data_IF_778175496647
#
_entry.id   IF_778175496647
#
_cell.length_a   1.000
_cell.length_b   1.000
_cell.length_c   1.000
_cell.angle_alpha   90.00
_cell.angle_beta   90.00
_cell.angle_gamma   90.00
#
_symmetry.space_group_name_H-M   'P 1'
#
loop_
_entity.id
_entity.type
_entity.pdbx_description
1 polymer ?
#
# COMPACT_ATOMS: atom_id res chain seq x y z
N UNK A 1 0.79 12.01 0.35
CA UNK A 1 0.70 11.85 1.30
C UNK A 1 0.49 10.39 1.07
N UNK A 2 1.20 9.49 1.95
CA UNK A 2 0.27 8.08 1.20
C UNK A 2 -0.61 7.41 2.55
N UNK A 3 -1.50 7.07 2.13
CA UNK A 3 -2.50 6.07 2.47
C UNK A 3 -2.58 4.87 2.66
N UNK A 4 -1.93 4.28 3.87
CA UNK A 4 -1.75 2.49 3.97
C UNK A 4 -3.35 1.87 4.26
N UNK A 5 -3.65 0.75 3.80
CA UNK A 5 -4.39 -0.09 4.08
C UNK A 5 -4.01 -1.86 4.24
N UNK A 6 -3.91 -1.68 5.33
CA UNK A 6 -3.29 -3.45 6.17
C UNK A 6 -4.34 -3.92 6.39
N UNK A 7 -3.91 -5.33 6.17
CA UNK A 7 -5.21 -6.79 6.20
C UNK A 7 -4.79 -7.87 6.42
N UNK A 8 -5.78 -8.81 6.89
CA UNK A 8 -5.32 -10.04 6.66
C UNK A 8 -6.68 -10.63 6.30
N UNK A 9 -6.74 -12.40 5.84
CA UNK A 9 -8.06 -12.18 5.16
C UNK A 9 -8.58 -13.89 6.08
N UNK A 10 -9.77 -13.87 6.31
CA UNK A 10 -9.92 -14.97 7.50
C UNK A 10 -11.02 -16.46 6.96
N UNK A 11 -10.89 -16.04 5.43
CA UNK A 11 -11.82 -17.29 4.86
C UNK A 11 -10.96 -17.87 3.71
N UNK A 12 -10.01 -19.04 3.59
CA UNK A 12 -9.44 -19.59 3.10
C UNK A 12 -10.08 -20.07 1.58
N UNK A 13 -11.01 -20.33 1.51
CA UNK A 13 -12.23 -20.76 0.46
C UNK A 13 -12.33 -19.56 -0.39
N UNK A 14 -12.27 -18.35 -0.08
CA UNK A 14 -12.77 -17.20 -0.90
C UNK A 14 -11.62 -16.39 -1.23
N UNK A 15 -10.26 -16.43 -0.72
CA UNK A 15 -9.47 -15.71 -0.35
C UNK A 15 -8.99 -15.16 -1.54
N UNK A 16 -8.50 -16.12 -3.23
CA UNK A 16 -8.22 -15.72 -3.90
C UNK A 16 -9.80 -14.83 -4.77
N UNK A 17 -11.02 -15.38 -4.59
CA UNK A 17 -12.00 -14.66 -5.35
C UNK A 17 -12.29 -12.72 -4.50
N UNK A 18 -11.78 -12.84 -3.08
CA UNK A 18 -11.20 -11.68 -2.56
C UNK A 18 -10.28 -10.69 -2.74
N UNK A 19 -9.23 -11.85 -3.23
CA UNK A 19 -7.62 -10.93 -4.23
C UNK A 19 -8.38 -10.52 -5.47
N UNK A 20 -8.84 -11.09 -6.26
CA UNK A 20 -9.41 -10.60 -7.76
C UNK A 20 -9.95 -9.37 -7.75
N UNK A 21 -11.26 -9.47 -6.70
CA UNK A 21 -11.97 -8.51 -6.49
C UNK A 21 -11.61 -7.32 -6.13
N UNK A 22 -10.65 -7.26 -5.04
CA UNK A 22 -9.56 -6.32 -4.43
C UNK A 22 -8.65 -5.78 -5.62
N UNK A 23 -8.01 -6.32 -6.46
CA UNK A 23 -7.26 -6.16 -7.80
C UNK A 23 -7.77 -5.68 -8.92
N UNK A 24 -8.93 -6.23 -9.24
CA UNK A 24 -9.68 -5.49 -10.54
C UNK A 24 -10.34 -4.52 -10.28
N UNK A 25 -11.00 -4.67 -9.24
CA UNK A 25 -12.44 -3.86 -9.05
C UNK A 25 -12.14 -2.47 -8.02
N UNK A 26 -11.86 -3.06 -7.29
CA UNK A 26 -11.60 -2.09 -5.91
C UNK A 26 -10.82 -1.21 -6.16
N UNK A 27 -9.28 -1.86 -6.26
CA UNK A 27 -8.12 -0.75 -6.68
C UNK A 27 -8.23 0.22 -8.20
N UNK A 28 -8.88 -0.26 -8.99
CA UNK A 28 -9.09 0.91 -10.42
C UNK A 28 -10.33 1.92 -9.53
N UNK A 29 -11.16 1.53 -8.66
CA UNK A 29 -12.50 2.20 -8.59
C UNK A 29 -11.20 3.41 -7.50
N UNK A 30 -10.64 2.87 -6.54
CA UNK A 30 -10.02 4.07 -5.51
C UNK A 30 -9.01 4.98 -5.78
N UNK A 31 -8.34 4.39 -7.08
CA UNK A 31 -7.28 5.26 -8.40
C UNK A 31 -8.23 6.50 -8.54
N UNK A 32 -9.06 5.98 -9.34
CA UNK A 32 -10.47 6.89 -10.31
C UNK A 32 -10.83 8.28 -8.82
N UNK A 33 -10.81 7.97 -7.55
CA UNK A 33 -11.12 8.92 -6.98
C UNK A 33 -10.34 10.34 -7.28
N UNK A 34 -10.74 11.84 -7.18
CA UNK A 34 -10.02 13.00 -6.69
C UNK A 34 -8.98 12.81 -5.85
N UNK A 35 -7.44 13.11 -6.41
CA UNK A 35 -6.75 13.55 -5.19
C UNK A 35 -6.01 12.42 -4.95
N UNK A 36 -6.48 10.77 -5.48
CA UNK A 36 -5.48 9.99 -5.77
C UNK A 36 -4.58 9.58 -6.88
N UNK A 37 -3.34 9.39 -6.60
CA UNK A 37 -2.44 9.48 -7.97
C UNK A 37 -2.05 8.53 -8.01
N UNK A 38 -1.36 7.19 -7.02
CA UNK A 38 -1.00 5.88 -7.48
C UNK A 38 -1.88 5.02 -6.49
N UNK A 39 -1.90 4.04 -7.13
CA UNK A 39 -2.11 2.76 -5.84
C UNK A 39 -1.52 1.36 -6.49
N UNK A 40 -1.18 0.46 -5.23
CA UNK A 40 -0.40 -0.55 -5.55
C UNK A 40 -1.01 -1.87 -4.53
N UNK A 41 -1.07 -2.73 -4.65
CA UNK A 41 -1.12 -3.52 -3.71
C UNK A 41 -0.15 -4.81 -3.48
N UNK A 42 -0.15 -4.88 -2.65
CA UNK A 42 1.36 -6.17 -2.01
C UNK A 42 0.68 -7.39 -1.18
N UNK A 43 1.86 -8.10 -1.01
CA UNK A 43 1.70 -9.62 -0.26
C UNK A 43 2.94 -9.47 0.56
N UNK A 44 2.48 -9.64 1.60
CA UNK A 44 3.56 -10.33 2.76
C UNK A 44 4.35 -11.05 2.59
N UNK A 45 5.82 -11.50 2.22
CA UNK A 45 6.55 -12.79 2.37
C UNK A 45 6.66 -13.13 4.13
N UNK A 46 7.20 -12.42 4.60
CA UNK A 46 7.51 -12.36 6.05
C UNK A 46 5.84 -12.60 6.93
N UNK A 47 6.15 -13.55 7.83
CA UNK A 47 4.95 -13.61 8.43
C UNK A 47 5.19 -12.45 10.06
N UNK A 48 4.25 -12.34 10.84
CA UNK A 48 4.27 -11.27 11.45
C UNK A 48 3.81 -10.06 11.71
N UNK A 49 3.34 -10.15 10.28
CA UNK A 49 2.24 -8.72 9.90
C UNK A 49 1.22 -9.20 8.97
N UNK A 50 -0.07 -8.12 9.38
CA UNK A 50 -0.91 -8.53 7.99
C UNK A 50 -0.92 -8.79 7.02
N UNK A 51 -1.32 -9.57 6.00
CA UNK A 51 -0.87 -10.33 4.83
C UNK A 51 -0.75 -9.46 4.08
N UNK A 52 -1.82 -8.44 3.59
CA UNK A 52 -2.12 -7.91 2.63
C UNK A 52 -1.82 -6.12 2.95
N UNK A 53 -1.04 -5.59 1.83
CA UNK A 53 -0.36 -4.08 1.51
C UNK A 53 -1.09 -3.42 1.08
N UNK A 54 -2.14 -2.08 0.83
CA UNK A 54 -2.15 -1.64 -0.22
C UNK A 54 -1.69 -0.08 0.06
N UNK A 55 -0.91 0.35 -0.67
CA UNK A 55 0.04 2.24 -0.85
C UNK A 55 -1.07 2.57 -1.74
N UNK A 56 -1.44 3.84 -1.22
CA UNK A 56 -2.13 5.03 -2.28
C UNK A 56 -1.46 6.20 -2.15
N UNK A 57 -0.65 6.88 -2.84
CA UNK A 57 -0.49 8.07 -2.82
C UNK A 57 -1.44 9.12 -3.16
N UNK A 58 -1.91 10.45 -1.93
CA UNK A 58 -2.74 10.69 -2.44
C UNK A 58 -2.62 12.32 -1.53
N UNK A 59 -3.52 12.99 -2.16
CA UNK A 59 -3.41 14.88 -1.75
C UNK A 59 -3.35 14.84 -0.63
N UNK A 60 -4.36 13.96 0.50
CA UNK A 60 -4.82 14.68 1.46
C UNK A 60 -5.85 14.20 2.61
N UNK A 61 -5.90 13.94 3.66
CA UNK A 61 -6.86 13.31 4.60
C UNK A 61 -8.07 13.93 4.33
N UNK A 62 -8.59 14.90 3.30
CA UNK A 62 -9.68 15.29 3.01
C UNK A 62 -10.46 14.29 1.77
N UNK A 63 -9.68 13.85 1.02
CA UNK A 63 -9.96 12.92 0.33
C UNK A 63 -10.71 11.98 0.90
N UNK A 64 -10.28 11.45 1.98
CA UNK A 64 -10.46 10.08 2.42
C UNK A 64 -11.79 10.26 3.43
N UNK A 65 -12.16 11.40 3.51
CA UNK A 65 -13.51 11.44 4.13
C UNK A 65 -14.66 12.27 3.46
N UNK A 66 -13.90 12.34 2.46
CA UNK A 66 -14.97 12.94 0.86
C UNK A 66 -16.33 12.21 0.27
N UNK A 67 -17.39 12.60 -0.15
CA UNK A 67 -18.09 11.63 -0.64
C UNK A 67 -17.79 10.70 -1.87
N UNK A 68 -16.70 11.23 -2.80
CA UNK A 68 -16.60 10.41 -4.23
C UNK A 68 -15.91 9.23 -3.53
N UNK A 69 -14.85 9.55 -2.68
CA UNK A 69 -14.16 8.29 -2.06
C UNK A 69 -14.84 7.52 -0.96
N UNK A 70 -16.03 7.93 -0.49
CA UNK A 70 -17.35 6.18 0.05
C UNK A 70 -17.60 5.79 -1.25
N UNK A 71 -18.37 6.63 -2.10
CA UNK A 71 -19.57 6.06 -3.10
C UNK A 71 -18.54 5.33 -4.09
N UNK A 72 -16.97 5.38 -4.14
CA UNK A 72 -15.81 4.48 -4.79
C UNK A 72 -15.69 3.28 -4.12
N UNK A 73 -16.32 3.08 -2.71
CA UNK A 73 -16.20 1.76 -1.75
C UNK A 73 -14.69 2.01 -1.00
N UNK A 74 -14.33 3.20 -1.00
CA UNK A 74 -13.18 3.70 0.29
C UNK A 74 -14.02 3.52 1.81
N UNK A 75 -12.98 2.17 2.48
CA UNK A 75 -13.40 2.93 4.14
C UNK A 75 -14.10 1.27 4.20
N UNK A 76 -14.48 0.63 3.43
CA UNK A 76 -15.35 -0.72 3.44
C UNK A 76 -14.94 -1.80 2.25
N UNK A 77 -15.24 -2.98 2.67
CA UNK A 77 -14.41 -4.26 1.84
C UNK A 77 -15.87 -4.91 1.33
N UNK A 78 -16.97 -4.09 1.17
CA UNK A 78 -18.21 -4.57 0.64
C UNK A 78 -18.34 -5.89 1.50
N UNK A 79 -19.12 -7.17 0.81
CA UNK A 79 -19.23 -8.06 1.51
C UNK A 79 -18.10 -9.03 1.96
N UNK A 80 -17.37 -8.85 1.55
CA UNK A 80 -15.92 -9.51 2.07
C UNK A 80 -15.61 -9.17 3.86
N UNK A 81 -16.08 -7.89 3.84
CA UNK A 81 -15.96 -7.17 5.34
C UNK A 81 -15.86 -7.92 6.88
N UNK A 82 -16.78 -9.09 6.49
CA UNK A 82 -16.83 -9.63 7.40
C UNK A 82 -15.67 -10.96 7.92
N UNK A 83 -14.70 -11.25 6.57
CA UNK A 83 -13.33 -11.88 6.45
C UNK A 83 -12.14 -11.26 6.73
N UNK A 84 -12.55 -9.56 6.98
CA UNK A 84 -11.26 -8.73 7.12
C UNK A 84 -10.82 -8.99 8.61
N UNK A 85 -9.61 -9.57 9.16
CA UNK A 85 -9.00 -8.92 10.61
C UNK A 85 -7.38 -8.11 10.37
N UNK A 86 -7.09 -7.86 11.09
CA UNK A 86 -5.84 -6.97 11.17
C UNK A 86 -6.14 -6.15 10.52
N UNK A 87 -7.21 -5.32 10.24
CA UNK A 87 -7.56 -4.07 9.56
C UNK A 87 -7.04 -2.52 9.94
N UNK A 88 -5.67 -2.49 9.68
CA UNK A 88 -5.22 -1.07 9.92
C UNK A 88 -5.09 -0.43 8.81
N UNK A 89 -5.75 1.25 9.33
CA UNK A 89 -5.40 2.25 8.36
C UNK A 89 -4.99 3.54 8.78
N UNK A 90 -3.88 3.96 8.27
CA UNK A 90 -2.99 4.95 8.48
C UNK A 90 -3.22 5.88 7.27
N UNK A 91 -2.76 7.01 7.56
CA UNK A 91 -2.55 8.75 6.70
C UNK A 91 -1.16 8.77 7.52
N UNK A 92 0.24 8.36 6.04
CA UNK A 92 1.48 9.31 6.20
C UNK A 92 2.31 10.18 5.85
N UNK A 93 2.42 11.44 6.01
CA UNK A 93 3.39 12.57 5.44
C UNK A 93 5.12 12.39 5.89
N UNK A 94 5.99 13.04 4.72
CA UNK A 94 7.14 12.69 4.62
C UNK A 94 7.25 12.10 3.14
N UNK A 95 6.72 11.32 2.37
CA UNK A 95 6.71 10.99 1.28
C UNK A 95 5.65 11.87 0.34
N UNK A 96 6.07 12.12 -0.69
CA UNK A 96 4.98 12.73 -1.94
C UNK A 96 4.14 11.73 -2.51
N UNK A 97 4.85 10.48 -3.05
CA UNK A 97 4.43 9.09 -3.94
C UNK A 97 5.43 8.06 -3.30
N UNK A 98 4.23 6.83 -3.29
CA UNK A 98 4.77 5.47 -2.86
C UNK A 98 5.68 5.16 -3.84
N UNK A 99 6.78 4.57 -3.79
CA UNK A 99 7.72 4.02 -4.82
C UNK A 99 6.91 2.98 -5.63
N UNK A 100 7.10 2.95 -7.13
CA UNK A 100 6.66 2.15 -7.92
C UNK A 100 7.53 0.63 -7.69
N UNK A 101 6.80 -0.71 -7.38
CA UNK A 101 7.17 -1.55 -7.00
C UNK A 101 7.12 -2.70 -8.81
N UNK A 102 8.32 -3.05 -9.37
CA UNK A 102 7.47 -3.85 -10.65
C UNK A 102 7.99 -5.44 -10.17
N UNK A 103 7.25 -5.97 -11.56
CA UNK A 103 7.85 -7.37 -11.45
C UNK A 103 9.62 -7.90 -10.95
N UNK A 104 9.42 -8.95 -10.28
CA UNK A 104 10.89 -9.40 -9.10
C UNK A 104 11.11 -8.17 -8.95
N UNK A 105 10.72 -7.26 -8.23
CA UNK A 105 11.07 -6.13 -6.89
C UNK A 105 10.25 -6.43 -5.63
N UNK A 106 10.81 -5.53 -4.61
CA UNK A 106 10.13 -5.91 -3.77
C UNK A 106 10.27 -4.67 -2.86
N UNK A 107 9.10 -4.50 -1.85
CA UNK A 107 8.98 -3.56 -0.65
C UNK A 107 9.02 -4.13 0.13
N UNK A 108 10.39 -3.24 0.55
CA UNK A 108 10.74 -3.44 2.45
C UNK A 108 9.84 -2.11 3.41
N UNK A 109 9.72 -2.65 4.58
CA UNK A 109 9.16 -1.70 5.37
C UNK A 109 9.57 -1.93 6.71
N UNK A 110 9.90 -1.39 7.55
CA UNK A 110 10.29 -0.59 8.74
C UNK A 110 9.94 -0.26 10.05
N UNK A 111 9.16 -0.76 11.00
CA UNK A 111 8.58 0.36 11.79
C UNK A 111 9.63 0.52 13.14
N UNK A 112 10.77 -0.55 13.15
CA UNK A 112 11.68 0.02 14.26
C UNK A 112 12.70 1.11 14.38
N UNK A 113 12.66 1.28 12.71
CA UNK A 113 13.87 2.93 12.28
C UNK A 113 14.72 2.26 10.99
N UNK A 114 15.10 3.19 10.28
CA UNK A 114 15.58 2.94 9.26
C UNK A 114 17.02 1.82 9.09
N UNK A 115 17.43 1.58 10.59
CA UNK A 115 18.81 1.39 10.20
C UNK A 115 18.70 -0.35 9.91
N UNK A 116 17.67 -1.12 10.40
CA UNK A 116 17.67 -2.39 9.63
C UNK A 116 17.55 -2.35 8.26
N UNK A 117 17.02 -1.60 7.13
CA UNK A 117 17.07 -1.31 6.01
C UNK A 117 18.25 -0.89 5.72
N UNK A 118 18.88 0.26 6.02
CA UNK A 118 20.22 0.74 5.80
C UNK A 118 20.94 -0.63 5.60
N UNK A 119 21.10 -1.71 6.58
CA UNK A 119 21.87 -2.59 6.93
C UNK A 119 21.91 -3.52 5.81
N UNK A 120 20.38 -3.51 4.99
CA UNK A 120 20.35 -4.46 4.04
C UNK A 120 21.20 -3.88 2.60
N UNK A 121 21.73 -2.92 3.15
CA UNK A 121 22.21 -1.83 2.07
C UNK A 121 21.20 -1.25 1.39
N UNK A 122 19.83 -0.98 1.86
CA UNK A 122 18.71 -0.15 0.99
C UNK A 122 18.91 1.06 1.49
N UNK A 123 17.98 2.16 0.76
CA UNK A 123 17.58 3.13 1.16
C UNK A 123 16.86 3.98 1.46
N UNK A 124 16.28 3.80 2.55
CA UNK A 124 14.72 4.28 2.97
C UNK A 124 14.04 5.72 3.33
N UNK A 125 13.15 5.31 3.18
CA UNK A 125 11.75 6.65 3.07
C UNK A 125 11.24 6.74 4.30
N UNK A 126 11.12 7.84 4.94
CA UNK A 126 11.24 8.12 6.43
C UNK A 126 9.78 8.64 5.94
N UNK A 127 8.87 8.04 7.12
CA UNK A 127 7.00 8.18 6.81
C UNK A 127 6.73 8.57 8.50
N UNK A 128 5.76 9.30 8.80
CA UNK A 128 5.34 10.05 10.08
C UNK A 128 3.98 9.50 9.85
N UNK A 129 3.25 9.05 10.60
CA UNK A 129 1.57 8.94 10.70
C UNK A 129 0.85 10.37 11.07
N UNK A 130 0.03 10.81 10.49
CA UNK A 130 -0.75 12.17 10.25
C UNK A 130 -2.33 12.43 10.90
N UNK A 131 -2.62 11.28 10.51
CA UNK A 131 -4.31 10.47 10.65
C UNK A 131 -4.28 9.49 11.03
N UNK A 132 -5.83 8.65 11.26
CA UNK A 132 -6.40 7.80 11.41
C UNK A 132 -5.78 7.00 12.72
N UNK A 133 -5.31 5.79 12.89
CA UNK A 133 -4.96 5.00 13.52
C UNK A 133 -3.53 5.69 14.09
N UNK A 134 -3.09 6.27 13.50
CA UNK A 134 -1.55 6.18 13.74
C UNK A 134 -0.69 5.35 14.59
N UNK A 135 -0.67 4.18 14.08
CA UNK A 135 0.18 3.33 14.49
C UNK A 135 0.57 2.15 13.81
N UNK A 136 1.97 1.95 13.28
CA UNK A 136 2.75 2.70 13.48
C UNK A 136 3.14 4.38 13.64
N UNK A 137 3.69 4.94 14.48
CA UNK A 137 3.65 6.31 14.64
C UNK A 137 4.82 6.77 13.24
N UNK A 138 5.65 5.43 13.11
CA UNK A 138 7.03 6.12 12.74
C UNK A 138 6.91 4.76 11.40
N UNK A 139 7.25 4.81 9.99
CA UNK A 139 7.27 3.77 9.26
C UNK A 139 8.74 4.43 8.12
N UNK A 140 9.45 2.97 7.95
CA UNK A 140 10.42 3.18 7.01
C UNK A 140 9.91 2.19 5.58
N UNK A 141 10.19 2.98 4.31
CA UNK A 141 9.99 2.45 3.35
C UNK A 141 10.90 2.08 2.42
N UNK A 142 11.57 0.97 1.86
CA UNK A 142 12.37 0.95 1.02
C UNK A 142 11.90 0.13 -0.40
N UNK A 143 12.39 0.26 -1.46
CA UNK A 143 13.01 -0.80 -2.73
C UNK A 143 13.91 -1.58 -2.96
N UNK A 144 13.27 -2.43 -2.86
CA UNK A 144 14.39 -3.67 -3.53
C UNK A 144 14.56 -4.09 -4.80
N UNK A 145 15.57 -3.95 -5.46
CA UNK A 145 16.07 -4.18 -6.54
C UNK A 145 15.49 -5.61 -7.21
N UNK A 146 15.72 -5.81 -8.70
CA UNK A 146 15.44 -7.02 -8.93
C UNK A 146 16.65 -8.03 -9.00
N UNK A 147 17.15 -8.86 -8.29
CA UNK A 147 18.27 -9.97 -8.32
C UNK A 147 18.93 -9.49 -6.90
N UNK A 148 18.29 -8.57 -5.94
CA UNK A 148 18.58 -8.93 -4.87
C UNK A 148 17.35 -9.10 -3.93
N UNK A 149 16.63 -10.27 -4.36
CA UNK A 149 15.89 -11.20 -3.01
C UNK A 149 16.37 -11.20 -2.30
N UNK A 150 15.40 -10.48 -0.82
CA UNK A 150 16.26 -10.78 0.57
C UNK A 150 15.92 -11.71 0.85
N UNK A 151 16.56 -12.24 1.80
CA UNK A 151 16.62 -13.73 2.63
C UNK A 151 15.69 -13.53 3.58
N UNK A 152 14.00 -13.95 3.34
CA UNK A 152 13.03 -13.88 3.69
C UNK A 152 13.11 -14.49 5.94
N UNK A 153 13.84 -15.57 5.27
CA UNK A 153 14.14 -16.10 6.75
C UNK A 153 14.96 -15.63 7.81
N UNK A 154 15.50 -14.81 6.85
CA UNK A 154 16.98 -14.27 8.28
C UNK A 154 16.54 -12.59 8.11
N UNK A 155 15.11 -12.23 7.75
CA UNK A 155 15.09 -10.31 7.90
C UNK A 155 15.16 -10.21 9.46
N UNK A 156 15.84 -8.98 9.56
CA UNK A 156 16.24 -8.47 10.79
C UNK A 156 14.68 -8.08 11.45
N UNK A 157 14.88 -7.96 12.64
CA UNK A 157 13.34 -7.92 13.64
C UNK A 157 13.04 -6.51 13.14
N UNK A 158 11.51 -6.53 12.56
CA UNK A 158 11.12 -5.46 12.60
C UNK A 158 10.64 -5.33 11.33
N UNK A 159 11.14 -6.06 10.51
CA UNK A 159 11.59 -5.79 9.08
C UNK A 159 10.26 -6.85 8.57
N UNK A 160 9.61 -6.13 7.39
CA UNK A 160 8.41 -7.27 6.59
C UNK A 160 8.36 -6.79 5.35
N UNK A 161 9.03 -7.84 4.10
CA UNK A 161 9.28 -7.77 2.91
C UNK A 161 7.69 -8.24 1.94
N UNK A 162 7.59 -7.73 1.16
CA UNK A 162 6.17 -7.51 0.15
C UNK A 162 6.80 -7.67 -1.30
N UNK A 163 6.07 -8.61 -1.86
CA UNK A 163 5.66 -9.00 -3.33
C UNK A 163 5.06 -8.32 -4.03
N UNK A 164 5.01 -7.29 -5.37
CA UNK A 164 4.00 -6.67 -5.42
C UNK A 164 2.72 -7.23 -6.04
N UNK A 165 1.49 -7.50 -5.86
CA UNK A 165 -0.01 -8.34 -6.42
C UNK A 165 -0.12 -7.60 -7.88
N UNK A 166 0.02 -6.65 -7.71
CA UNK A 166 -0.52 -5.68 -9.04
C UNK A 166 0.94 -4.60 -9.52
N UNK A 167 0.68 -4.12 -10.71
CA UNK A 167 1.44 -3.18 -11.35
C UNK A 167 0.76 -1.88 -10.49
N UNK A 168 1.92 -0.91 -10.23
CA UNK A 168 1.44 0.32 -9.46
C UNK A 168 0.12 1.24 -10.59
N UNK A 169 -0.87 1.46 -10.35
CA UNK A 169 -1.74 2.09 -10.96
C UNK A 169 -1.60 3.63 -10.71
N UNK A 170 -1.78 4.36 -12.40
CA UNK A 170 -1.59 6.06 -11.84
C UNK A 170 -2.61 6.66 -12.10
N UNK A 171 -2.79 7.51 -11.74
CA UNK A 171 -4.21 8.33 -12.00
C UNK A 171 -3.47 9.73 -12.63
N UNK A 172 -3.25 9.38 -13.75
CA UNK A 172 -2.99 10.01 -15.09
C UNK A 172 -3.99 11.28 -15.25
N UNK A 173 -3.92 12.08 -14.28
CA UNK A 173 -5.07 13.25 -14.49
C UNK A 173 -4.22 14.39 -15.70
N UNK A 174 -4.58 14.54 -16.87
CA UNK A 174 -4.67 15.54 -17.77
C UNK A 174 -3.16 15.90 -18.84
N UNK A 175 -2.86 14.97 -19.48
CA UNK A 175 -2.03 14.70 -21.23
C UNK A 175 -3.32 14.55 -21.75
N UNK A 176 -4.00 14.81 -22.04
CA UNK A 176 -4.74 15.03 -23.52
C UNK A 176 -6.02 15.62 -23.69
N UNK A 177 -6.50 17.25 -23.54
CA UNK A 177 -6.77 18.09 -23.66
C UNK A 177 -6.21 18.87 -24.06
N UNK A 178 -5.23 18.99 -24.70
CA UNK A 178 -4.22 20.26 -25.18
C UNK A 178 -4.27 20.24 -27.05
N UNK A 179 -4.95 19.42 -27.80
CA UNK A 179 -5.29 20.02 -29.25
C UNK A 179 -6.43 19.50 -30.22
N UNK A 180 -6.77 20.38 -29.58
CA UNK A 180 -8.34 19.71 -31.38
C UNK A 180 -9.14 21.31 -31.09
N UNK A 181 -9.32 21.83 -32.16
CA UNK A 181 -9.60 23.11 -32.65
C UNK A 181 -9.32 24.75 -31.45
#
# INVERSE_FOLDING_TARGET
>A
MIYTVECSFADPASEAEWNDFYSLDKLPALISVSGFHTSQRFKALSPGCPVYLALHSIDGLDILTGEEYRHKGGGNFARWQQHIIDWHRNLYGGVERAPAIGDGEYLASSAAGPEPLTRLGLTPYAMHAVAMEKFPEHRWLAKVERGNAPDIEHLPEGVHVYVPMTAQLTNDGNAAVGKAR
#
